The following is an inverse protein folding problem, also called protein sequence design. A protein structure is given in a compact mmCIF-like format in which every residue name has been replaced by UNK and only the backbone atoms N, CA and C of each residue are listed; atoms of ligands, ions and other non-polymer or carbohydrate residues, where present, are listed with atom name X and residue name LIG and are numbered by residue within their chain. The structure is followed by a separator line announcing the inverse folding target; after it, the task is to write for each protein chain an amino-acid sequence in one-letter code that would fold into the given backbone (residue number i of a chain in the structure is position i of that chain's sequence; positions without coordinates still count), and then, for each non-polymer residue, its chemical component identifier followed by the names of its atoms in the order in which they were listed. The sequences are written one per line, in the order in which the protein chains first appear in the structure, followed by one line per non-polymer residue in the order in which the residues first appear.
data_IF_990369857616
#
_entry.id   IF_990369857616
#
_cell.length_a   1.000
_cell.length_b   1.000
_cell.length_c   1.000
_cell.angle_alpha   90.00
_cell.angle_beta   90.00
_cell.angle_gamma   90.00
#
_symmetry.space_group_name_H-M   'P 1'
#
loop_
_entity.id
_entity.type
_entity.pdbx_description
1 polymer ?
#
# COMPACT_ATOMS: atom_id res chain seq x y z
N UNK A 1 23.01 -25.70 -22.04
CA UNK A 1 22.71 -24.52 -21.40
C UNK A 1 21.31 -24.11 -21.20
N UNK A 2 20.83 -24.96 -19.81
CA UNK A 2 19.05 -24.80 -19.97
C UNK A 2 18.46 -23.68 -19.36
N UNK A 3 17.50 -22.83 -19.76
CA UNK A 3 17.07 -21.50 -19.04
C UNK A 3 16.69 -22.09 -18.55
N UNK A 4 16.65 -21.27 -16.83
CA UNK A 4 15.72 -21.95 -15.68
C UNK A 4 14.46 -20.60 -16.20
N UNK A 5 13.51 -21.48 -16.49
CA UNK A 5 11.86 -20.76 -16.72
C UNK A 5 11.79 -20.65 -15.36
N UNK A 6 11.54 -19.50 -14.59
CA UNK A 6 10.63 -19.25 -13.35
C UNK A 6 9.30 -19.72 -13.48
N UNK A 7 8.87 -21.09 -13.67
CA UNK A 7 7.81 -21.44 -13.57
C UNK A 7 7.40 -21.17 -12.10
N UNK A 8 6.47 -20.31 -11.74
CA UNK A 8 5.37 -20.17 -10.95
C UNK A 8 5.18 -21.48 -10.45
N UNK A 9 5.58 -22.60 -9.23
CA UNK A 9 5.06 -23.50 -9.44
C UNK A 9 3.64 -23.95 -8.96
N UNK A 10 2.93 -23.55 -9.61
CA UNK A 10 1.07 -23.56 -9.58
C UNK A 10 0.84 -24.71 -8.48
N UNK A 11 1.59 -25.68 -8.42
CA UNK A 11 1.28 -26.69 -7.53
C UNK A 11 1.59 -26.42 -6.10
N UNK A 12 2.76 -25.47 -5.66
CA UNK A 12 2.88 -25.37 -4.41
C UNK A 12 2.23 -24.25 -4.21
N UNK A 13 1.67 -23.14 -4.69
CA UNK A 13 0.35 -21.95 -4.72
C UNK A 13 -0.82 -23.23 -4.47
N UNK A 14 -1.28 -24.18 -5.32
CA UNK A 14 -2.42 -25.03 -4.75
C UNK A 14 -2.52 -25.71 -3.25
N UNK A 15 -1.08 -26.35 -3.01
CA UNK A 15 -0.76 -26.85 -1.52
C UNK A 15 -0.97 -25.47 -0.30
N UNK A 16 -0.56 -24.15 -0.93
CA UNK A 16 -0.47 -23.52 0.11
C UNK A 16 -2.08 -22.67 0.40
N UNK A 17 -2.84 -23.03 -0.41
CA UNK A 17 -4.32 -22.50 -0.90
C UNK A 17 -5.39 -23.58 0.11
N UNK A 18 -4.96 -25.61 -0.34
CA UNK A 18 -5.40 -26.55 0.45
C UNK A 18 -4.86 -26.46 2.37
N UNK A 19 -3.64 -26.40 2.62
CA UNK A 19 -3.24 -25.57 3.60
C UNK A 19 -3.63 -24.83 4.58
N UNK A 20 -4.56 -23.90 3.81
CA UNK A 20 -5.14 -22.58 4.37
C UNK A 20 -6.79 -22.50 4.07
N UNK A 21 -7.49 -23.65 3.69
CA UNK A 21 -8.80 -23.85 3.51
C UNK A 21 -9.68 -23.01 4.45
N UNK A 22 -9.34 -23.75 5.74
CA UNK A 22 -10.26 -23.13 7.27
C UNK A 22 -10.36 -21.29 6.36
N UNK A 23 -8.71 -20.74 6.33
CA UNK A 23 -9.12 -19.04 6.14
C UNK A 23 -10.74 -19.12 4.60
N UNK A 24 -9.96 -19.52 3.77
CA UNK A 24 -11.23 -19.29 2.89
C UNK A 24 -12.49 -19.49 3.27
N UNK A 25 -13.05 -20.48 3.80
CA UNK A 25 -14.21 -20.78 4.16
C UNK A 25 -14.43 -19.93 5.20
N UNK A 26 -13.71 -19.22 6.17
CA UNK A 26 -14.01 -18.53 6.66
C UNK A 26 -14.74 -17.15 5.98
N UNK A 27 -13.96 -16.83 5.49
CA UNK A 27 -13.92 -15.15 4.58
C UNK A 27 -14.82 -15.42 3.99
N UNK A 28 -15.30 -16.73 2.95
CA UNK A 28 -16.43 -16.94 2.07
C UNK A 28 -17.76 -16.91 3.00
N UNK A 29 -18.14 -17.60 4.17
CA UNK A 29 -18.65 -17.65 5.22
C UNK A 29 -19.44 -16.60 5.45
N UNK A 30 -18.08 -15.55 5.98
CA UNK A 30 -18.50 -14.22 6.89
C UNK A 30 -19.09 -13.21 5.49
N UNK A 31 -18.48 -13.32 4.51
CA UNK A 31 -18.75 -12.47 3.78
C UNK A 31 -20.28 -12.50 3.09
N UNK A 32 -20.40 -13.76 2.45
CA UNK A 32 -21.93 -14.16 2.24
C UNK A 32 -22.79 -14.37 3.33
N UNK A 33 -22.70 -14.15 4.33
CA UNK A 33 -23.65 -14.33 5.65
C UNK A 33 -23.88 -12.57 5.64
N UNK A 34 -22.34 -11.44 5.76
CA UNK A 34 -22.40 -10.08 5.18
C UNK A 34 -23.86 -9.75 4.04
N UNK A 35 -23.13 -10.19 3.09
CA UNK A 35 -24.15 -9.90 2.13
C UNK A 35 -25.84 -10.38 2.03
N UNK A 36 -25.64 -11.63 2.61
CA UNK A 36 -26.98 -11.58 2.48
C UNK A 36 -27.95 -11.02 3.82
N UNK A 37 -27.05 -11.08 5.09
CA UNK A 37 -27.74 -10.56 6.34
C UNK A 37 -28.05 -8.66 5.98
N UNK A 38 -27.39 -7.98 5.28
CA UNK A 38 -27.25 -6.57 4.88
C UNK A 38 -28.37 -6.70 4.32
N UNK A 39 -29.04 -7.25 3.25
CA UNK A 39 -30.38 -7.69 2.65
C UNK A 39 -31.92 -7.62 3.63
N UNK A 40 -31.06 -9.14 4.10
CA UNK A 40 -32.08 -9.59 5.32
C UNK A 40 -32.53 -8.19 6.27
N UNK A 41 -31.65 -7.94 6.82
CA UNK A 41 -31.83 -6.57 7.49
C UNK A 41 -32.26 -5.21 7.25
N UNK A 42 -32.13 -5.11 5.95
CA UNK A 42 -32.71 -3.75 5.09
C UNK A 42 -34.22 -4.66 4.91
N UNK A 43 -35.22 -5.68 4.76
CA UNK A 43 -35.99 -6.27 4.64
C UNK A 43 -36.76 -6.35 6.15
N UNK A 44 -36.39 -6.43 6.99
CA UNK A 44 -37.30 -5.95 8.25
C UNK A 44 -37.25 -5.27 8.84
N UNK A 45 -36.57 -4.47 8.15
CA UNK A 45 -36.80 -2.98 9.06
C UNK A 45 -38.22 -2.02 8.09
N UNK A 46 -38.22 -2.60 6.80
CA UNK A 46 -39.01 -1.69 6.15
C UNK A 46 -40.08 -2.48 5.71
N UNK A 47 -40.55 -3.95 6.78
CA UNK A 47 -41.13 -4.60 6.96
C UNK A 47 -42.58 -4.20 7.73
N UNK A 48 -42.33 -2.76 8.29
CA UNK A 48 -43.19 -2.98 9.64
C UNK A 48 -44.36 -1.54 9.20
N UNK A 49 -44.20 -1.41 7.77
CA UNK A 49 -45.58 -0.67 7.36
C UNK A 49 -46.15 -1.18 6.21
N UNK A 50 -47.84 -1.29 6.91
CA UNK A 50 -48.73 -2.13 6.17
C UNK A 50 -49.44 -1.43 4.84
N UNK A 51 -48.64 -0.63 4.30
CA UNK A 51 -49.44 -0.34 3.28
C UNK A 51 -48.44 -0.21 1.75
N UNK A 52 -48.47 -0.63 0.75
CA UNK A 52 -48.32 -1.21 -0.43
C UNK A 52 -47.85 -0.46 -1.52
N UNK A 53 -46.81 0.82 -0.90
CA UNK A 53 -46.03 1.67 -1.72
C UNK A 53 -44.92 2.13 -1.46
N UNK A 54 -43.90 1.47 -0.88
CA UNK A 54 -42.74 1.88 -0.39
C UNK A 54 -41.70 2.49 -0.84
N UNK A 55 -42.16 4.01 -1.34
CA UNK A 55 -41.24 5.20 -1.48
C UNK A 55 -40.25 4.87 -0.76
N UNK A 56 -38.66 4.94 -1.30
CA UNK A 56 -37.54 5.68 0.05
C UNK A 56 -38.25 6.27 0.28
N UNK A 57 -37.77 6.28 1.91
CA UNK A 57 -38.17 7.32 3.07
C UNK A 57 -37.30 8.81 2.60
N UNK A 58 -37.52 10.31 2.44
CA UNK A 58 -37.22 11.29 2.31
C UNK A 58 -35.23 11.07 2.73
N UNK A 59 -35.53 10.65 3.96
CA UNK A 59 -34.16 10.34 4.65
C UNK A 59 -32.80 9.32 4.26
N UNK A 60 -33.47 8.29 3.63
CA UNK A 60 -33.23 7.50 2.63
C UNK A 60 -32.51 7.80 0.71
N UNK A 61 -33.97 8.23 0.40
CA UNK A 61 -32.95 9.12 -0.49
C UNK A 61 -32.16 10.32 -0.39
N UNK A 62 -31.75 10.64 0.62
CA UNK A 62 -30.83 11.78 1.22
C UNK A 62 -29.10 11.18 1.25
N UNK A 63 -29.71 9.89 2.02
CA UNK A 63 -28.44 9.08 2.24
C UNK A 63 -27.94 9.13 1.29
N UNK A 64 -28.72 8.06 -0.06
CA UNK A 64 -28.07 7.58 -0.98
C UNK A 64 -27.54 8.77 -2.17
N UNK A 65 -28.09 9.65 -1.79
CA UNK A 65 -27.45 10.83 -3.36
C UNK A 65 -26.54 11.67 -2.27
N UNK A 66 -26.29 11.71 -1.16
CA UNK A 66 -25.06 12.12 -0.41
C UNK A 66 -23.75 10.61 -0.69
N UNK A 67 -24.09 9.65 -0.73
CA UNK A 67 -23.31 8.49 -0.88
C UNK A 67 -23.26 8.68 -2.83
N UNK A 68 -24.02 8.76 -3.35
CA UNK A 68 -23.20 8.91 -4.78
C UNK A 68 -22.34 10.53 -4.85
N UNK A 69 -23.00 11.92 -4.20
CA UNK A 69 -21.57 12.42 -4.84
C UNK A 69 -20.29 12.13 -3.93
N UNK A 70 -20.80 11.48 -2.64
CA UNK A 70 -19.32 10.89 -2.47
C UNK A 70 -18.22 10.03 -2.92
N UNK A 71 -19.04 9.25 -3.69
CA UNK A 71 -18.41 8.11 -4.81
C UNK A 71 -18.16 8.90 -6.47
N UNK A 72 -18.38 9.75 -6.46
CA UNK A 72 -18.44 10.47 -7.41
C UNK A 72 -17.00 11.42 -7.26
N UNK A 73 -16.77 11.51 -6.53
CA UNK A 73 -15.84 12.77 -5.91
C UNK A 73 -14.49 12.44 -5.65
N UNK A 74 -14.80 10.35 -5.15
CA UNK A 74 -13.65 9.76 -5.01
C UNK A 74 -12.90 9.02 -6.36
N UNK A 75 -14.08 9.02 -7.41
CA UNK A 75 -13.67 8.48 -8.20
C UNK A 75 -12.97 9.21 -9.52
N UNK A 76 -13.27 10.83 -9.12
CA UNK A 76 -12.83 11.68 -9.82
C UNK A 76 -11.19 12.09 -9.38
N UNK A 77 -11.27 12.02 -7.90
CA UNK A 77 -9.96 12.13 -7.10
C UNK A 77 -9.08 10.57 -7.48
N UNK A 78 -9.37 9.63 -7.28
CA UNK A 78 -8.69 8.35 -7.74
C UNK A 78 -8.46 8.48 -9.40
N UNK A 79 -8.89 9.33 -10.40
CA UNK A 79 -8.98 9.25 -11.70
C UNK A 79 -8.00 10.35 -11.95
N UNK A 80 -8.00 11.54 -11.06
CA UNK A 80 -6.87 12.56 -10.99
C UNK A 80 -5.18 11.90 -10.61
N UNK A 81 -5.59 10.81 -9.49
CA UNK A 81 -4.09 10.54 -9.03
C UNK A 81 -3.75 9.27 -9.94
N UNK A 82 -4.46 8.73 -11.04
CA UNK A 82 -4.04 8.07 -12.20
C UNK A 82 -3.28 8.74 -12.87
N UNK A 83 -4.13 9.95 -13.11
CA UNK A 83 -3.35 10.47 -14.24
C UNK A 83 -2.12 11.75 -13.93
N UNK A 84 -2.39 12.24 -12.97
CA UNK A 84 -1.38 13.07 -12.43
C UNK A 84 -0.18 12.33 -11.91
N UNK A 85 0.02 11.31 -11.13
CA UNK A 85 1.07 10.90 -10.33
C UNK A 85 1.86 10.43 -11.31
N UNK A 86 3.41 11.01 -10.67
CA UNK A 86 4.16 11.04 -11.93
C UNK A 86 4.92 9.72 -11.62
N UNK A 87 5.12 8.99 -10.17
CA UNK A 87 5.33 7.94 -9.94
C UNK A 87 4.44 6.94 -10.85
N UNK A 88 3.36 6.90 -10.74
CA UNK A 88 2.69 5.96 -11.69
C UNK A 88 2.76 5.79 -13.07
N UNK A 89 3.38 6.94 -13.50
CA UNK A 89 3.73 7.45 -15.24
C UNK A 89 5.14 6.80 -15.44
N UNK A 90 5.91 6.63 -14.01
CA UNK A 90 7.23 6.65 -14.76
C UNK A 90 7.42 5.26 -15.34
N UNK A 91 8.55 4.91 -16.64
CA UNK A 91 8.77 3.95 -16.91
C UNK A 91 10.16 3.04 -16.26
N UNK A 92 9.08 1.76 -15.68
CA UNK A 92 10.32 1.03 -14.81
C UNK A 92 11.35 0.67 -15.32
N UNK A 93 11.59 0.38 -16.58
CA UNK A 93 12.57 -0.29 -17.32
C UNK A 93 13.83 1.17 -17.40
N UNK A 94 13.07 2.18 -17.02
CA UNK A 94 14.11 3.61 -17.28
C UNK A 94 14.69 4.70 -16.09
N UNK A 95 14.29 4.38 -14.49
CA UNK A 95 14.08 4.83 -13.64
C UNK A 95 15.96 5.21 -13.12
N UNK A 96 15.64 6.26 -12.76
CA UNK A 96 17.13 6.43 -12.21
C UNK A 96 16.88 6.98 -10.09
N UNK A 97 17.60 6.51 -9.82
CA UNK A 97 17.31 6.58 -8.26
C UNK A 97 18.41 7.61 -8.03
N UNK A 98 18.31 8.82 -6.67
CA UNK A 98 19.76 9.38 -6.40
C UNK A 98 18.99 9.31 -5.32
N UNK A 99 20.12 8.85 -4.32
CA UNK A 99 20.52 8.71 -3.01
C UNK A 99 21.46 9.32 -2.42
N UNK A 100 21.28 9.79 -1.29
CA UNK A 100 22.15 11.12 -0.53
C UNK A 100 22.41 10.43 0.71
N UNK A 101 23.10 10.06 1.47
CA UNK A 101 23.35 9.53 2.74
C UNK A 101 23.66 10.61 4.19
N UNK A 102 22.80 10.64 4.99
CA UNK A 102 22.85 11.26 5.89
C UNK A 102 23.37 10.76 7.19
N UNK A 103 24.48 10.91 7.87
CA UNK A 103 24.69 11.06 9.29
C UNK A 103 24.56 12.91 9.96
N UNK A 104 24.45 11.92 11.48
CA UNK A 104 24.31 12.74 12.73
C UNK A 104 25.72 13.00 13.02
N UNK A 105 26.57 13.93 13.68
CA UNK A 105 27.96 14.08 13.69
C UNK A 105 27.63 15.17 14.67
N UNK A 106 28.03 14.30 16.61
CA UNK A 106 28.32 15.50 17.53
C UNK A 106 28.94 16.41 17.58
N UNK A 107 28.51 17.93 17.78
CA UNK A 107 29.24 18.86 17.85
C UNK A 107 30.04 18.86 19.16
N UNK A 108 30.02 18.45 19.91
CA UNK A 108 30.94 18.37 21.52
C UNK A 108 31.59 16.91 21.02
N UNK A 109 32.56 17.08 21.44
CA UNK A 109 33.31 15.47 21.84
C UNK A 109 32.87 14.89 23.03
N UNK A 110 31.60 14.41 22.77
CA UNK A 110 31.06 13.75 23.54
C UNK A 110 31.79 12.93 24.34
N UNK A 111 31.98 12.95 25.54
CA UNK A 111 32.66 11.58 26.20
C UNK A 111 32.48 10.18 25.84
N UNK A 112 33.42 9.08 26.04
CA UNK A 112 33.47 8.05 25.17
C UNK A 112 32.09 7.37 25.77
N UNK A 113 31.33 7.48 25.89
CA UNK A 113 30.44 7.20 26.58
C UNK A 113 28.77 7.49 25.83
N UNK A 114 28.79 8.11 24.97
CA UNK A 114 27.49 7.68 24.59
C UNK A 114 27.13 6.58 23.62
N UNK A 115 26.22 6.35 24.21
CA UNK A 115 26.37 5.27 24.05
C UNK A 115 25.19 4.65 22.46
N UNK A 116 26.13 3.97 21.91
CA UNK A 116 25.97 3.70 20.12
C UNK A 116 24.90 3.53 19.39
N UNK A 117 23.70 3.38 21.06
CA UNK A 117 22.43 3.04 20.93
C UNK A 117 21.68 4.85 21.31
N UNK A 118 22.04 5.84 22.37
CA UNK A 118 21.28 7.36 21.70
C UNK A 118 21.26 7.68 20.34
N UNK A 119 22.82 7.50 19.68
CA UNK A 119 23.13 8.13 18.26
C UNK A 119 21.79 7.60 17.60
N UNK A 120 22.05 6.25 17.64
CA UNK A 120 20.64 5.56 16.65
C UNK A 120 19.15 6.44 17.14
N UNK A 121 18.80 6.29 18.35
CA UNK A 121 17.79 6.72 18.78
C UNK A 121 17.16 7.93 18.09
N UNK A 122 18.60 9.04 18.36
CA UNK A 122 18.37 10.33 17.93
C UNK A 122 18.11 10.47 16.30
N UNK A 123 19.07 9.65 15.57
CA UNK A 123 19.41 9.08 14.41
C UNK A 123 17.80 9.31 13.74
N UNK A 124 16.81 7.85 14.37
CA UNK A 124 15.97 7.71 14.29
C UNK A 124 14.35 8.51 14.08
N UNK A 125 14.39 9.22 15.44
CA UNK A 125 13.64 10.39 16.13
C UNK A 125 14.05 11.23 15.01
N UNK A 126 14.98 11.89 14.79
CA UNK A 126 14.94 12.47 13.55
C UNK A 126 14.49 12.14 11.94
N UNK A 127 14.93 11.01 11.22
CA UNK A 127 14.50 10.82 10.56
C UNK A 127 12.45 10.75 10.58
N UNK A 128 11.90 10.09 11.51
CA UNK A 128 10.47 10.93 11.56
C UNK A 128 10.42 12.32 11.20
N UNK A 129 10.78 13.17 12.33
CA UNK A 129 10.81 14.54 12.09
C UNK A 129 10.88 15.05 10.17
N UNK A 130 11.84 14.20 10.02
CA UNK A 130 12.52 14.67 8.55
C UNK A 130 11.47 14.21 7.33
N UNK A 131 10.75 13.25 7.95
CA UNK A 131 9.82 12.28 7.29
C UNK A 131 8.50 13.37 6.67
N UNK A 132 8.05 13.63 8.32
CA UNK A 132 7.24 14.59 7.84
C UNK A 132 6.98 15.95 7.21
N UNK A 133 8.91 16.29 7.30
CA UNK A 133 8.64 17.83 6.43
C UNK A 133 8.80 17.49 5.12
N UNK A 134 9.10 16.16 4.33
CA UNK A 134 9.06 15.86 3.13
C UNK A 134 8.17 15.52 2.19
N UNK A 135 7.03 14.97 3.84
CA UNK A 135 5.39 15.12 3.10
C UNK A 135 4.71 16.63 3.10
N UNK A 136 5.81 17.98 3.80
CA UNK A 136 5.13 19.12 3.43
C UNK A 136 4.96 19.19 1.94
N UNK A 137 3.95 20.64 2.21
CA UNK A 137 3.65 21.11 1.06
C UNK A 137 5.18 22.13 0.31
N UNK A 138 5.89 22.72 1.76
CA UNK A 138 6.82 23.29 1.01
C UNK A 138 7.96 22.31 0.31
N UNK A 139 7.78 21.46 0.53
CA UNK A 139 8.83 19.91 -0.75
C UNK A 139 8.14 20.09 -1.60
N UNK A 140 6.71 19.89 -1.66
CA UNK A 140 6.53 19.65 -2.80
C UNK A 140 6.46 21.01 -4.04
N UNK A 141 6.24 22.25 -3.11
CA UNK A 141 6.70 23.17 -4.33
C UNK A 141 7.98 23.46 -4.78
N UNK A 142 8.77 23.21 -3.80
CA UNK A 142 10.26 23.09 -3.65
C UNK A 142 10.64 22.15 -5.35
N UNK A 143 10.24 21.03 -5.16
CA UNK A 143 10.81 19.89 -6.04
C UNK A 143 9.46 20.14 -7.56
N UNK A 144 8.28 20.42 -7.28
CA UNK A 144 7.72 21.04 -8.84
C UNK A 144 8.32 21.91 -9.08
N UNK A 145 9.02 23.66 -8.03
CA UNK A 145 9.80 24.21 -9.31
C UNK A 145 10.92 23.92 -9.87
N UNK A 146 11.80 22.51 -9.37
CA UNK A 146 12.85 22.64 -9.89
C UNK A 146 12.61 21.36 -10.97
N UNK A 147 11.55 20.82 -11.07
CA UNK A 147 11.41 20.08 -12.09
C UNK A 147 10.27 20.67 -13.04
N UNK A 148 9.80 22.19 -13.47
CA UNK A 148 8.66 22.90 -13.65
C UNK A 148 7.45 21.83 -13.84
N UNK A 149 6.92 21.23 -12.93
CA UNK A 149 5.74 20.53 -13.00
C UNK A 149 4.31 21.64 -12.73
N UNK A 150 3.27 21.12 -13.12
CA UNK A 150 2.04 21.94 -13.20
C UNK A 150 1.60 21.37 -11.99
N UNK A 151 0.29 22.65 -11.22
CA UNK A 151 -0.05 22.26 -10.40
C UNK A 151 -0.81 20.90 -9.88
N UNK A 152 -1.13 20.27 -10.50
CA UNK A 152 -2.12 18.84 -10.61
C UNK A 152 -1.11 18.17 -9.92
N UNK A 153 0.29 18.15 -11.25
CA UNK A 153 1.26 17.02 -10.58
C UNK A 153 1.84 17.48 -9.43
N UNK A 154 1.91 18.02 -8.83
CA UNK A 154 2.76 18.98 -7.54
C UNK A 154 2.24 18.79 -6.34
N UNK A 155 0.75 17.94 -6.47
CA UNK A 155 0.07 17.12 -5.05
C UNK A 155 0.78 15.75 -4.90
N UNK A 156 1.30 15.14 -6.36
CA UNK A 156 2.05 13.82 -5.74
C UNK A 156 3.64 13.68 -6.18
N UNK A 157 4.51 14.49 -6.34
CA UNK A 157 5.75 14.59 -5.95
C UNK A 157 6.03 14.03 -4.90
N UNK A 158 5.29 13.89 -3.78
CA UNK A 158 5.43 13.33 -2.34
C UNK A 158 6.27 12.15 -2.81
N UNK A 159 5.57 11.36 -3.28
CA UNK A 159 5.73 9.97 -4.02
C UNK A 159 7.48 9.35 -4.64
N UNK A 160 7.85 10.43 -4.96
CA UNK A 160 9.33 10.66 -5.85
C UNK A 160 10.45 10.54 -4.70
N UNK A 161 9.63 10.48 -3.65
CA UNK A 161 10.60 10.40 -2.18
C UNK A 161 10.62 10.09 -0.99
N UNK A 162 11.44 9.02 -0.45
CA UNK A 162 11.64 8.48 0.61
C UNK A 162 12.71 9.06 1.46
N UNK A 163 13.11 8.80 2.87
CA UNK A 163 13.70 9.11 4.08
C UNK A 163 13.90 7.34 4.49
N UNK A 164 14.83 7.14 4.64
CA UNK A 164 14.58 5.72 5.41
C UNK A 164 15.62 5.87 6.21
N UNK A 165 15.65 4.88 7.36
CA UNK A 165 16.86 4.95 8.44
C UNK A 165 17.35 3.40 8.43
N UNK A 166 18.73 3.68 8.52
CA UNK A 166 19.09 2.61 8.46
C UNK A 166 19.95 2.25 9.93
N UNK A 167 19.40 1.12 10.16
CA UNK A 167 19.93 0.66 11.55
C UNK A 167 21.31 0.24 12.04
N UNK A 168 22.02 -0.25 10.91
CA UNK A 168 22.95 -0.70 11.05
C UNK A 168 24.22 0.25 11.26
N UNK A 169 24.03 1.40 10.44
CA UNK A 169 25.25 2.41 10.31
C UNK A 169 24.63 3.47 11.41
N UNK A 170 23.42 3.86 11.74
CA UNK A 170 23.07 4.92 12.21
C UNK A 170 22.41 5.59 11.51
N UNK A 171 22.42 5.79 10.08
CA UNK A 171 22.33 6.89 9.21
C UNK A 171 21.17 7.18 8.79
N UNK A 172 20.50 8.03 8.28
CA UNK A 172 19.17 8.75 7.21
C UNK A 172 19.47 8.31 5.51
N UNK A 173 18.71 7.43 4.84
CA UNK A 173 19.11 7.53 3.34
C UNK A 173 17.81 8.08 3.22
N UNK A 174 18.41 9.24 2.43
CA UNK A 174 16.98 10.38 1.06
C UNK A 174 17.51 9.65 -0.09
N UNK A 175 16.44 9.41 -0.62
CA UNK A 175 16.20 8.17 -1.94
C UNK A 175 14.99 9.28 -2.64
N UNK A 176 15.33 9.73 -4.20
CA UNK A 176 14.50 10.02 -5.00
C UNK A 176 14.20 9.51 -6.30
N UNK A 177 13.82 9.19 -6.82
CA UNK A 177 13.61 8.59 -8.03
C UNK A 177 12.71 9.15 -9.18
N UNK A 178 13.23 9.15 -10.60
CA UNK A 178 12.59 9.83 -11.40
C UNK A 178 12.85 9.31 -12.66
N UNK A 179 12.36 9.57 -14.02
CA UNK A 179 12.84 9.10 -15.43
C UNK A 179 14.15 9.17 -16.27
N UNK A 180 14.79 10.45 -15.65
CA UNK A 180 16.29 10.99 -15.99
C UNK A 180 16.96 11.09 -14.26
N UNK A 181 18.43 11.32 -14.98
CA UNK A 181 19.39 11.32 -13.89
C UNK A 181 19.07 12.76 -13.49
N UNK A 182 19.16 14.35 -14.16
CA UNK A 182 19.14 15.13 -14.05
C UNK A 182 18.22 15.10 -13.35
N UNK A 183 16.66 14.70 -13.41
CA UNK A 183 15.28 15.07 -12.48
C UNK A 183 15.25 14.18 -11.40
N UNK A 184 15.73 13.07 -11.47
CA UNK A 184 16.29 12.50 -9.93
C UNK A 184 17.15 13.20 -8.91
N UNK A 185 17.82 13.85 -9.23
CA UNK A 185 19.37 14.97 -8.70
C UNK A 185 18.20 15.97 -8.30
N UNK A 186 17.77 16.63 -9.09
CA UNK A 186 16.98 17.98 -8.74
C UNK A 186 15.91 17.42 -7.80
N UNK A 187 15.27 16.58 -7.75
CA UNK A 187 14.51 15.86 -6.53
C UNK A 187 14.91 15.67 -5.48
N UNK A 188 16.16 15.37 -5.23
CA UNK A 188 16.95 14.86 -4.05
C UNK A 188 18.00 16.22 -3.53
N UNK A 189 18.49 16.94 -4.61
CA UNK A 189 18.80 18.50 -4.07
C UNK A 189 17.51 19.16 -3.06
N UNK A 190 16.83 19.50 -3.73
CA UNK A 190 15.52 20.50 -3.20
C UNK A 190 14.96 19.43 -2.19
N UNK A 191 14.86 17.84 -2.18
CA UNK A 191 14.69 17.32 -0.97
C UNK A 191 15.45 17.78 0.52
N UNK A 192 16.81 17.74 0.13
CA UNK A 192 17.82 17.92 0.75
C UNK A 192 17.89 18.95 1.55
N UNK A 193 17.64 20.22 0.78
CA UNK A 193 17.49 21.52 1.19
C UNK A 193 16.55 21.52 2.09
N UNK A 194 15.30 21.09 2.17
CA UNK A 194 13.60 21.06 3.05
C UNK A 194 14.37 20.21 4.36
N UNK A 195 15.18 18.90 3.86
CA UNK A 195 15.68 18.58 5.14
C UNK A 195 16.71 19.18 5.97
N UNK A 196 17.66 20.00 5.33
CA UNK A 196 18.58 20.76 5.97
C UNK A 196 17.74 22.15 7.00
N UNK A 197 16.67 22.70 6.09
CA UNK A 197 16.59 24.01 6.90
C UNK A 197 15.17 23.20 7.96
N UNK A 198 14.66 22.10 7.73
CA UNK A 198 14.16 21.72 8.80
C UNK A 198 14.80 21.47 10.36
N UNK A 199 15.95 20.31 10.00
CA UNK A 199 17.00 19.94 11.11
C UNK A 199 17.39 21.59 11.66
N UNK A 200 17.75 22.49 10.72
CA UNK A 200 18.14 24.05 11.05
C UNK A 200 17.39 24.72 12.37
N UNK A 201 15.78 24.44 11.79
CA UNK A 201 14.82 24.73 13.19
C UNK A 201 14.75 23.97 14.03
N UNK A 202 15.09 22.51 14.07
CA UNK A 202 15.05 21.63 15.19
C UNK A 202 16.03 21.84 16.15
N UNK A 203 15.33 23.18 16.87
CA UNK A 203 16.54 23.73 18.26
C UNK A 203 17.26 22.06 19.03
N UNK A 204 16.34 21.36 18.84
CA UNK A 204 16.88 19.96 20.10
C UNK A 204 17.90 19.35 19.27
N UNK A 205 17.92 18.92 18.06
CA UNK A 205 18.58 18.10 17.16
C UNK A 205 20.46 18.76 16.33
N UNK A 206 19.61 20.55 16.34
CA UNK A 206 20.85 21.34 15.86
C UNK A 206 21.86 21.97 17.12
N UNK A 207 21.34 22.05 17.90
CA UNK A 207 22.29 22.58 19.31
C UNK A 207 23.06 21.56 19.69
N UNK A 208 22.73 19.95 19.64
CA UNK A 208 23.63 18.78 20.07
C UNK A 208 24.20 18.52 18.27
N UNK A 209 24.38 18.61 17.44
CA UNK A 209 24.45 17.39 16.42
C UNK A 209 25.01 18.38 15.28
N UNK A 210 25.34 17.93 14.26
CA UNK A 210 25.38 18.59 13.17
C UNK A 210 25.15 17.71 12.23
N UNK A 211 24.07 17.76 10.83
CA UNK A 211 23.85 16.55 9.87
C UNK A 211 24.87 16.86 8.89
N UNK A 212 25.42 15.72 8.67
CA UNK A 212 26.30 15.64 7.58
C UNK A 212 25.82 14.79 6.76
N UNK A 213 26.44 15.03 5.04
CA UNK A 213 26.03 14.13 3.95
C UNK A 213 27.20 13.54 3.35
N UNK A 214 27.68 12.18 4.04
CA UNK A 214 28.58 11.25 3.95
C UNK A 214 28.57 10.93 2.60
N UNK A 215 27.32 11.07 1.19
CA UNK A 215 27.93 10.42 0.06
C UNK A 215 26.47 10.51 -1.05
N UNK A 216 26.55 10.81 -2.02
CA UNK A 216 25.35 11.22 -3.00
C UNK A 216 26.14 9.89 -4.25
N UNK A 217 24.78 9.00 -4.17
CA UNK A 217 25.11 8.19 -6.02
C UNK A 217 23.83 8.76 -6.47
N UNK A 218 23.80 8.31 -7.59
CA UNK A 218 22.72 8.33 -8.76
C UNK A 218 22.79 6.56 -9.50
N UNK A 219 22.31 6.00 -9.39
CA UNK A 219 22.03 4.56 -10.38
C UNK A 219 20.64 4.52 -10.99
N UNK A 220 20.68 3.62 -12.37
CA UNK A 220 19.59 2.93 -12.95
C UNK A 220 19.25 2.13 -12.05
N UNK A 221 17.97 1.68 -11.29
CA UNK A 221 17.21 0.81 -10.75
C UNK A 221 16.10 0.58 -11.66
N UNK A 222 15.79 -0.73 -11.47
CA UNK A 222 14.52 -1.26 -11.90
C UNK A 222 13.45 -1.50 -10.49
N UNK A 223 12.19 -1.01 -10.65
CA UNK A 223 11.35 -1.85 -9.81
C UNK A 223 9.54 -1.63 -10.17
N UNK A 224 9.30 -2.63 -9.66
CA UNK A 224 7.60 -3.38 -10.31
C UNK A 224 6.58 -2.57 -9.25
N UNK A 225 7.20 -1.87 -8.24
CA UNK A 225 6.57 -0.74 -7.15
C UNK A 225 5.38 -0.21 -8.10
N UNK A 226 5.91 0.49 -8.51
CA UNK A 226 4.48 1.61 -9.20
C UNK A 226 3.59 0.76 -10.37
N UNK A 227 4.03 -0.10 -10.87
CA UNK A 227 3.17 -0.84 -11.32
C UNK A 227 2.14 -1.42 -10.78
N UNK A 228 2.75 -1.94 -9.46
CA UNK A 228 1.65 -2.73 -8.67
C UNK A 228 0.67 -1.57 -8.21
N UNK A 229 1.54 -0.65 -7.35
CA UNK A 229 0.58 0.63 -7.26
C UNK A 229 -0.72 0.95 -8.00
N UNK A 230 -0.19 0.90 -9.33
CA UNK A 230 -1.23 1.27 -10.42
C UNK A 230 -2.33 0.55 -10.68
N UNK A 231 -1.63 -0.91 -10.55
CA UNK A 231 -2.62 -1.88 -10.81
C UNK A 231 -3.65 -1.87 -9.46
N UNK A 232 -3.19 -1.57 -8.12
CA UNK A 232 -3.91 -1.38 -7.32
C UNK A 232 -5.15 -0.08 -7.01
N UNK A 233 -4.50 0.84 -7.76
CA UNK A 233 -5.26 2.44 -7.84
C UNK A 233 -6.50 2.32 -9.24
N UNK A 234 -6.31 1.41 -9.97
CA UNK A 234 -6.99 0.97 -11.07
C UNK A 234 -8.15 -0.27 -10.64
N UNK A 235 -7.49 -1.28 -9.59
CA UNK A 235 -8.30 -1.75 -9.10
C UNK A 235 -9.91 -1.04 -8.34
N UNK A 236 -8.78 -0.37 -7.48
CA UNK A 236 -9.85 0.52 -6.67
C UNK A 236 -10.90 1.32 -7.38
N UNK A 237 -10.55 2.01 -8.25
CA UNK A 237 -11.78 2.93 -9.26
C UNK A 237 -12.21 2.33 -9.73
N UNK A 238 -12.07 0.57 -10.07
CA UNK A 238 -12.90 -0.19 -10.70
C UNK A 238 -14.34 -0.42 -9.51
N UNK A 239 -13.67 -0.60 -8.48
CA UNK A 239 -14.40 -0.65 -7.53
C UNK A 239 -15.29 0.08 -6.94
N UNK A 240 -14.89 1.48 -7.07
CA UNK A 240 -15.96 2.43 -6.71
C UNK A 240 -16.66 3.29 -7.95
N UNK A 241 -16.62 2.73 -8.90
CA UNK A 241 -17.60 2.69 -10.11
C UNK A 241 -18.43 1.71 -10.11
N UNK A 242 -18.02 0.35 -9.92
CA UNK A 242 -19.27 -0.42 -9.43
C UNK A 242 -20.26 -0.12 -8.76
N UNK A 243 -19.24 -0.08 -7.50
CA UNK A 243 -20.49 1.11 -5.83
C UNK A 243 -21.15 1.92 -6.63
N UNK A 244 -20.80 2.97 -7.40
CA UNK A 244 -21.09 4.14 -8.01
C UNK A 244 -22.47 3.69 -8.63
N UNK A 245 -22.67 2.70 -9.55
CA UNK A 245 -23.83 1.94 -10.48
C UNK A 245 -24.51 1.37 -9.35
N UNK A 246 -23.95 0.62 -8.56
CA UNK A 246 -25.21 0.07 -7.55
C UNK A 246 -25.82 0.86 -7.08
N UNK A 247 -25.38 1.59 -6.28
CA UNK A 247 -26.26 3.27 -5.63
C UNK A 247 -27.12 3.78 -6.83
N UNK A 248 -26.88 4.21 -8.05
CA UNK A 248 -27.76 4.18 -8.92
C UNK A 248 -28.43 3.97 -9.19
N UNK A 249 -28.08 2.48 -9.30
CA UNK A 249 -29.62 1.56 -9.49
C UNK A 249 -30.28 1.34 -8.23
N UNK A 250 -29.97 1.94 -7.18
CA UNK A 250 -30.94 1.85 -6.04
C UNK A 250 -31.99 2.74 -6.27
N UNK A 251 -31.51 4.08 -6.81
CA UNK A 251 -31.75 5.30 -6.79
C UNK A 251 -32.76 5.47 -7.94
N UNK A 252 -32.82 4.82 -8.91
CA UNK A 252 -33.26 4.59 -10.05
C UNK A 252 -34.72 3.36 -9.95
N UNK A 253 -34.14 2.26 -9.16
CA UNK A 253 -35.34 1.61 -8.75
C UNK A 253 -36.12 1.42 -7.96
N UNK A 254 -36.14 2.73 -7.24
CA UNK A 254 -36.63 2.89 -5.74
C UNK A 254 -38.07 1.73 -5.62
N UNK A 255 -37.91 1.26 -4.58
CA UNK A 255 -38.67 -0.10 -4.73
C UNK A 255 -40.37 0.25 -4.99
N UNK A 256 -40.35 -0.22 -5.71
CA UNK A 256 -41.74 -0.86 -6.08
C UNK A 256 -41.82 -1.75 -4.78
N UNK A 257 -42.68 -1.92 -4.10
CA UNK A 257 -43.00 -2.60 -2.89
C UNK A 257 -42.52 -4.30 -3.51
N UNK A 258 -41.33 -4.57 -2.85
CA UNK A 258 -40.89 -6.23 -3.27
C UNK A 258 -41.76 -6.79 -2.30
N UNK A 259 -42.06 -8.27 -2.43
CA UNK A 259 -42.24 -9.37 -2.03
C UNK A 259 -40.86 -10.31 -1.09
N UNK A 260 -40.99 -10.30 -0.28
CA UNK A 260 -39.15 -11.17 0.31
C UNK A 260 -38.94 -11.97 -1.14
N UNK A 261 -37.97 -11.75 -1.92
CA UNK A 261 -37.36 -12.36 -3.11
C UNK A 261 -36.32 -13.19 -2.52
N UNK A 262 -36.10 -14.41 -1.82
CA UNK A 262 -35.44 -15.52 -1.75
C UNK A 262 -33.77 -15.29 -2.73
N UNK A 263 -34.70 -14.97 -4.12
CA UNK A 263 -33.83 -15.00 -5.34
C UNK A 263 -32.82 -13.64 -5.06
N UNK A 264 -33.20 -12.39 -4.35
CA UNK A 264 -32.39 -11.30 -4.09
C UNK A 264 -31.35 -11.52 -3.18
N UNK A 265 -31.84 -11.93 -1.81
CA UNK A 265 -30.78 -12.73 -0.90
C UNK A 265 -29.46 -13.55 -1.57
N UNK A 266 -30.39 -14.59 -2.22
CA UNK A 266 -29.04 -15.33 -2.95
C UNK A 266 -28.01 -14.86 -3.67
N UNK A 267 -28.66 -13.50 -4.85
CA UNK A 267 -27.77 -12.92 -5.10
C UNK A 267 -26.80 -12.77 -4.64
N UNK A 268 -27.32 -11.57 -3.47
CA UNK A 268 -26.15 -10.36 -2.91
C UNK A 268 -25.00 -11.52 -1.94
N UNK A 269 -26.20 -12.79 -1.71
CA UNK A 269 -25.09 -14.31 -0.91
C UNK A 269 -24.15 -14.13 -1.73
N UNK A 270 -24.07 -14.49 -2.85
CA UNK A 270 -23.30 -15.15 -4.09
C UNK A 270 -22.23 -13.92 -4.49
N UNK A 271 -22.62 -12.84 -4.58
CA UNK A 271 -21.54 -11.71 -4.86
C UNK A 271 -20.62 -11.41 -3.55
N UNK A 272 -21.15 -11.53 -2.25
CA UNK A 272 -20.65 -11.13 -1.14
C UNK A 272 -19.91 -12.37 -1.08
N UNK A 273 -19.81 -13.65 -1.37
CA UNK A 273 -18.89 -15.19 -1.45
C UNK A 273 -17.88 -14.48 -2.25
N UNK A 274 -17.68 -14.23 -3.41
CA UNK A 274 -17.19 -13.95 -4.40
C UNK A 274 -15.99 -13.09 -4.20
N UNK A 275 -16.51 -11.65 -3.78
CA UNK A 275 -15.65 -10.79 -3.38
C UNK A 275 -14.49 -11.32 -1.68
N UNK A 276 -15.46 -12.13 -1.29
CA UNK A 276 -15.12 -13.01 -0.12
C UNK A 276 -13.61 -14.11 -0.71
N UNK A 277 -13.96 -14.29 -1.61
CA UNK A 277 -12.80 -14.91 -2.33
C UNK A 277 -12.06 -14.45 -2.33
N UNK A 278 -11.95 -13.23 -3.25
CA UNK A 278 -10.95 -12.35 -4.00
C UNK A 278 -10.24 -11.87 -2.64
N UNK A 279 -10.37 -11.87 -1.71
CA UNK A 279 -9.88 -10.90 -0.42
C UNK A 279 -9.17 -12.18 0.41
N UNK A 280 -9.83 -13.66 0.04
CA UNK A 280 -8.98 -14.99 0.95
C UNK A 280 -7.77 -14.73 0.21
N UNK A 281 -8.11 -14.32 -1.23
CA UNK A 281 -6.45 -14.42 -1.92
C UNK A 281 -5.22 -13.84 -1.90
N UNK A 282 -6.26 -12.80 -1.99
CA UNK A 282 -5.34 -11.49 -1.35
C UNK A 282 -4.22 -11.54 0.08
N UNK A 283 -5.17 -11.91 1.14
CA UNK A 283 -5.03 -12.29 2.14
C UNK A 283 -3.56 -13.46 2.15
N UNK A 284 -3.51 -15.12 1.43
CA UNK A 284 -2.92 -15.69 1.73
C UNK A 284 -1.86 -15.16 0.53
N UNK A 285 -1.81 -14.61 -0.49
CA UNK A 285 -0.82 -14.45 -0.99
C UNK A 285 0.18 -13.43 -0.35
N UNK A 286 -0.50 -12.32 0.43
CA UNK A 286 0.31 -11.19 1.33
C UNK A 286 0.97 -12.21 2.43
N UNK A 287 0.25 -13.12 3.02
CA UNK A 287 0.63 -14.16 4.40
C UNK A 287 1.60 -14.79 3.55
N UNK A 288 1.83 -15.44 2.04
CA UNK A 288 2.90 -16.16 1.72
C UNK A 288 4.19 -15.16 1.70
N UNK A 289 3.87 -14.27 0.95
CA UNK A 289 5.12 -13.52 0.98
C UNK A 289 5.73 -12.98 2.43
N UNK A 290 4.85 -12.60 3.51
CA UNK A 290 5.46 -12.55 4.73
C UNK A 290 5.84 -13.48 5.52
N UNK A 291 5.75 -15.06 5.12
CA UNK A 291 5.89 -16.07 5.58
C UNK A 291 7.50 -16.56 5.37
N UNK A 292 8.39 -15.75 6.04
CA UNK A 292 9.83 -16.06 6.31
C UNK A 292 10.68 -17.57 6.15
N UNK A 293 9.78 -18.41 5.92
CA UNK A 293 10.08 -20.01 6.57
C UNK A 293 10.34 -20.36 5.13
N UNK A 294 11.52 -21.17 4.75
CA UNK A 294 12.29 -21.88 4.20
C UNK A 294 11.18 -23.00 3.80
N UNK A 295 10.26 -23.38 2.86
CA UNK A 295 9.74 -24.44 2.71
C UNK A 295 9.99 -25.87 2.54
N UNK A 296 11.13 -25.62 2.10
CA UNK A 296 11.66 -26.58 0.63
C UNK A 296 13.24 -26.75 0.71
N UNK A 297 13.84 -28.30 0.97
CA UNK A 297 15.31 -27.96 0.79
C UNK A 297 16.10 -27.57 -0.19
N UNK A 298 15.11 -27.41 -1.43
CA UNK A 298 15.23 -26.65 -2.67
C UNK A 298 15.54 -24.95 -2.82
N UNK A 299 14.65 -24.64 -1.88
CA UNK A 299 14.76 -23.52 -1.74
C UNK A 299 15.99 -23.03 -1.25
N UNK A 300 16.63 -23.06 -0.23
CA UNK A 300 17.99 -22.81 0.16
C UNK A 300 18.94 -23.53 -0.29
N UNK A 301 18.90 -24.08 -1.69
CA UNK A 301 19.61 -24.42 -2.76
C UNK A 301 19.86 -22.85 -4.06
N UNK A 302 18.43 -22.35 -3.86
CA UNK A 302 18.59 -21.32 -5.09
C UNK A 302 18.61 -19.96 -4.64
N UNK A 303 18.29 -19.24 -3.21
CA UNK A 303 18.44 -18.22 -2.56
C UNK A 303 19.64 -17.92 -1.99
N UNK A 304 20.26 -19.14 -1.39
CA UNK A 304 21.32 -19.13 -0.64
C UNK A 304 22.73 -19.43 -0.94
N UNK A 305 22.75 -20.73 -2.19
CA UNK A 305 23.26 -21.29 -2.78
C UNK A 305 24.28 -21.78 -1.87
N UNK A 306 23.21 -22.61 -1.05
CA UNK A 306 23.84 -23.45 -0.07
C UNK A 306 23.31 -25.05 -0.55
N UNK A 307 24.44 -25.90 -0.55
CA UNK A 307 24.32 -27.51 -0.94
C UNK A 307 23.46 -28.10 0.01
N UNK A 308 22.55 -28.57 -0.25
CA UNK A 308 22.01 -29.50 1.03
C UNK A 308 22.35 -30.43 1.14
N UNK A 309 23.12 -31.10 2.20
CA UNK A 309 23.75 -32.43 2.35
C UNK A 309 22.91 -33.73 2.90
N UNK A 310 21.89 -33.01 3.09
CA UNK A 310 20.48 -33.89 3.41
C UNK A 310 19.13 -33.53 4.43
N UNK A 311 18.47 -34.35 4.42
CA UNK A 311 17.37 -33.95 5.11
C UNK A 311 16.65 -34.61 6.15
N UNK A 312 16.88 -34.51 7.53
CA UNK A 312 16.05 -34.97 8.42
C UNK A 312 14.77 -35.66 8.53
N UNK A 313 14.41 -36.24 7.70
CA UNK A 313 12.77 -37.03 8.13
C UNK A 313 12.46 -37.24 9.29
N UNK A 314 11.49 -36.94 10.21
CA UNK A 314 10.91 -37.31 11.77
C UNK A 314 10.36 -38.53 11.37
N UNK A 315 10.67 -39.48 11.64
CA UNK A 315 10.85 -40.92 11.51
C UNK A 315 9.04 -40.89 12.43
N UNK A 316 7.68 -40.83 11.96
CA UNK A 316 6.54 -41.45 13.00
C UNK A 316 6.50 -42.19 13.60
N UNK A 317 6.44 -42.21 14.91
CA UNK A 317 6.62 -43.22 15.62
C UNK A 317 4.93 -43.64 15.83
N UNK A 318 4.50 -44.98 15.38
CA UNK A 318 3.42 -45.31 15.23
C UNK A 318 3.04 -45.65 17.03
N UNK A 319 2.06 -45.01 17.72
CA UNK A 319 1.85 -45.41 19.05
C UNK A 319 1.12 -46.36 18.65
N UNK A 320 1.41 -47.57 19.15
CA UNK A 320 0.59 -48.61 19.54
C UNK A 320 -0.65 -47.90 20.36
#
# INVERSE_FOLDING_TARGET
MENPNDTFDFKDFILSILRRWRLFLLCLLLFAFVGAGLRAFSFVRNSSEPDGKKSLSAEQYERLTNQEKMLKAQIEEQGNYLANSLYLNLDVWQLQTCEIVLTLAPRQTLSSEMDAFQLKSHTAALGDVLRGALLGDDTASAVSKALGLDEAQQRYVKELISIEYLDDTAALLLRSVYSTREGAKAIADAAYQTVTSTFSKSGAFSSAYTLEKMGESVYGTYTDESLLRRSEAETQLANLQTALTAVQEQLRTAPVTGSFSVSSCIKYGILGAAAGLLIAFLLTFLLDIMDPRLRHAGQLKKDLGLKVLGSLSKKQTKGK
#
